data_IF_435406196253
#
_entry.id   IF_435406196253
#
_cell.length_a   1.000
_cell.length_b   1.000
_cell.length_c   1.000
_cell.angle_alpha   90.00
_cell.angle_beta   90.00
_cell.angle_gamma   90.00
#
_symmetry.space_group_name_H-M   'P 1'
#
loop_
_entity.id
_entity.type
_entity.pdbx_description
1 polymer ?
#
# COMPACT_ATOMS: atom_id res chain seq x y z
N UNK A 1 13.19 5.59 -0.40
CA UNK A 1 11.47 4.46 -0.73
C UNK A 1 10.23 5.24 -1.81
N UNK A 2 9.83 6.41 -1.14
CA UNK A 2 8.95 7.11 -2.10
C UNK A 2 9.05 6.72 -3.91
N UNK A 3 10.44 7.27 -4.03
CA UNK A 3 11.44 7.41 -5.52
C UNK A 3 11.03 5.75 -6.03
N UNK A 4 11.23 4.82 -5.50
CA UNK A 4 10.99 3.59 -5.76
C UNK A 4 9.97 3.12 -5.89
N UNK A 5 9.05 3.45 -5.08
CA UNK A 5 7.23 3.23 -5.22
C UNK A 5 6.89 3.79 -6.42
N UNK A 6 7.31 5.20 -7.13
CA UNK A 6 6.81 5.75 -7.43
C UNK A 6 6.89 5.40 -9.10
N UNK A 7 8.38 5.14 -9.48
CA UNK A 7 9.24 4.38 -10.49
C UNK A 7 8.18 2.93 -10.81
N UNK A 8 8.13 2.15 -9.46
CA UNK A 8 7.29 0.81 -9.72
C UNK A 8 5.47 1.46 -10.22
N UNK A 9 5.00 2.58 -9.65
CA UNK A 9 3.88 2.61 -9.92
C UNK A 9 3.54 3.25 -11.24
N UNK A 10 4.72 4.24 -11.81
CA UNK A 10 4.58 4.71 -13.07
C UNK A 10 5.03 3.56 -13.77
N UNK A 11 5.54 2.31 -13.89
CA UNK A 11 5.52 1.29 -14.64
C UNK A 11 4.36 0.70 -14.96
N UNK A 12 3.61 0.51 -13.29
CA UNK A 12 1.77 -0.15 -13.88
C UNK A 12 1.00 0.24 -14.44
N UNK A 13 1.44 1.89 -14.17
CA UNK A 13 0.60 2.55 -15.09
C UNK A 13 0.59 2.58 -16.33
N UNK A 14 1.83 2.59 -16.89
CA UNK A 14 2.22 2.37 -18.46
C UNK A 14 1.87 1.17 -18.94
N UNK A 15 1.54 0.02 -18.01
CA UNK A 15 1.49 -1.43 -18.56
C UNK A 15 -0.10 -1.64 -18.55
N UNK A 16 -1.14 -0.86 -17.75
CA UNK A 16 -1.87 -0.89 -17.35
C UNK A 16 -3.04 0.10 -18.41
N UNK A 17 -3.76 -0.26 -19.64
CA UNK A 17 -4.79 0.53 -20.33
C UNK A 17 -5.86 0.88 -19.69
N UNK A 18 -6.54 0.23 -18.84
CA UNK A 18 -7.54 0.93 -18.81
C UNK A 18 -8.20 1.05 -17.22
N UNK A 19 -6.91 1.44 -16.82
CA UNK A 19 -6.30 2.09 -15.09
C UNK A 19 -6.84 3.39 -15.52
N UNK A 20 -7.42 4.14 -14.07
CA UNK A 20 -7.25 5.76 -13.94
C UNK A 20 -6.79 6.19 -13.09
N UNK A 21 -6.10 5.40 -12.01
CA UNK A 21 -5.89 5.75 -10.76
C UNK A 21 -5.35 4.59 -10.16
N UNK A 22 -4.10 4.62 -9.64
CA UNK A 22 -3.37 3.94 -8.51
C UNK A 22 -2.84 4.59 -7.06
N UNK A 23 -3.04 4.04 -6.16
CA UNK A 23 -2.85 4.55 -4.84
C UNK A 23 -2.26 3.32 -4.45
N UNK A 24 -0.84 3.88 -3.68
CA UNK A 24 -0.18 2.67 -2.68
C UNK A 24 -0.27 3.55 -1.10
N UNK A 25 -0.98 2.82 -0.62
CA UNK A 25 -0.77 2.78 1.04
C UNK A 25 0.01 1.84 2.11
N UNK A 26 0.57 3.23 3.07
CA UNK A 26 0.86 1.53 3.99
C UNK A 26 0.48 2.74 5.29
N UNK A 27 0.53 1.07 6.38
CA UNK A 27 0.53 1.48 7.67
C UNK A 27 1.17 2.35 8.06
N UNK A 28 0.65 3.55 8.84
CA UNK A 28 1.71 4.71 10.49
C UNK A 28 1.88 3.51 11.03
N UNK A 29 3.30 3.56 11.44
CA UNK A 29 4.10 3.61 12.34
C UNK A 29 3.75 3.91 13.81
N UNK A 30 3.22 5.03 13.55
CA UNK A 30 2.46 6.18 15.03
C UNK A 30 0.89 5.95 15.05
N UNK A 31 0.23 5.77 14.06
CA UNK A 31 -0.89 6.36 13.99
C UNK A 31 -1.87 5.00 14.02
N UNK A 32 -3.06 4.68 14.34
CA UNK A 32 -3.49 3.07 13.35
C UNK A 32 -4.72 4.04 12.63
N UNK A 33 -3.67 4.05 11.18
CA UNK A 33 -3.97 4.68 9.88
C UNK A 33 -3.35 4.49 8.84
N UNK A 34 -3.52 4.58 7.55
CA UNK A 34 -3.13 3.95 6.58
C UNK A 34 -3.02 5.48 5.92
N UNK A 35 -1.75 5.88 5.33
CA UNK A 35 -1.01 7.08 4.89
C UNK A 35 -0.93 6.56 3.08
N UNK A 36 -1.28 7.69 2.23
CA UNK A 36 -0.92 7.78 0.85
C UNK A 36 0.68 7.47 0.55
N UNK A 37 1.49 6.33 0.06
CA UNK A 37 2.97 6.85 -0.33
C UNK A 37 3.11 7.11 -1.66
N UNK A 38 2.25 7.16 -2.30
CA UNK A 38 2.21 7.05 -3.71
C UNK A 38 1.07 7.48 -4.50
N UNK A 39 0.85 8.28 -5.41
CA UNK A 39 -0.42 8.71 -5.88
C UNK A 39 -0.75 9.07 -7.40
N UNK A 40 -1.18 7.88 -8.26
CA UNK A 40 -0.82 8.30 -9.92
C UNK A 40 -2.59 8.76 -10.83
N UNK A 41 -2.98 9.57 -10.92
CA UNK A 41 -1.95 10.75 -11.13
C UNK A 41 -1.86 11.66 -9.78
N UNK A 42 -0.94 12.72 -10.19
CA UNK A 42 0.15 12.83 -8.62
C UNK A 42 -1.10 13.82 -8.43
N UNK A 43 -2.01 14.39 -8.68
CA UNK A 43 -2.94 15.58 -8.51
C UNK A 43 -4.11 14.61 -7.61
N UNK A 44 -4.14 13.27 -7.61
CA UNK A 44 -5.16 12.58 -6.80
C UNK A 44 -4.82 12.79 -5.23
N UNK A 45 -5.61 13.46 -4.74
CA UNK A 45 -5.39 13.76 -3.11
C UNK A 45 -6.27 12.58 -2.38
N UNK A 46 -6.06 11.37 -2.06
CA UNK A 46 -7.02 9.83 -1.74
C UNK A 46 -6.92 10.35 0.00
N UNK A 47 -6.55 11.72 0.77
CA UNK A 47 -6.31 11.48 2.54
C UNK A 47 -5.91 10.04 3.02
N UNK A 48 -5.75 10.31 4.11
CA UNK A 48 -5.36 9.43 4.71
C UNK A 48 -6.82 8.24 5.57
N UNK A 49 -6.18 7.27 5.47
CA UNK A 49 -7.36 6.58 5.97
C UNK A 49 -7.40 5.81 6.87
N UNK A 50 -8.66 6.02 8.10
CA UNK A 50 -8.33 4.57 9.56
C UNK A 50 -8.79 3.91 9.27
N UNK A 51 -8.02 3.22 10.33
CA UNK A 51 -8.34 1.54 10.11
C UNK A 51 -9.48 0.55 10.15
N UNK A 52 -10.64 1.53 10.51
CA UNK A 52 -11.60 1.53 10.93
C UNK A 52 -12.19 1.15 9.57
N UNK A 53 -11.76 2.52 8.26
CA UNK A 53 -12.26 2.78 7.42
C UNK A 53 -13.04 1.35 6.57
N UNK A 54 -14.04 0.97 5.88
CA UNK A 54 -14.55 -0.29 4.95
C UNK A 54 -13.69 -0.64 4.27
N UNK A 55 -12.91 0.40 3.28
CA UNK A 55 -11.75 -0.31 2.20
C UNK A 55 -10.83 -0.99 3.03
N UNK A 56 -10.47 -0.59 4.22
CA UNK A 56 -9.45 -0.92 4.84
C UNK A 56 -9.85 -2.35 5.45
N UNK A 57 -10.98 -2.56 6.02
CA UNK A 57 -11.63 -3.75 6.60
C UNK A 57 -11.50 -4.87 5.63
N UNK A 58 -12.01 -4.70 4.48
CA UNK A 58 -12.29 -5.49 3.10
C UNK A 58 -10.95 -5.87 2.95
N UNK A 59 -9.77 -5.25 2.73
CA UNK A 59 -8.64 -5.62 2.06
C UNK A 59 -7.56 -6.60 3.50
N UNK A 60 -7.91 -6.15 4.75
CA UNK A 60 -7.47 -7.03 5.75
C UNK A 60 -7.84 -8.43 6.26
N UNK A 61 -9.23 -8.55 5.74
CA UNK A 61 -10.08 -9.76 6.07
C UNK A 61 -9.22 -10.96 5.01
N UNK A 62 -8.95 -10.25 3.69
CA UNK A 62 -8.21 -11.32 2.49
C UNK A 62 -6.66 -11.33 2.78
N UNK A 63 -5.86 -12.17 1.76
CA UNK A 63 -5.00 -12.43 1.43
C UNK A 63 -4.40 -12.17 0.29
N UNK A 64 -5.37 -12.08 -0.73
CA UNK A 64 -5.22 -12.11 -2.21
C UNK A 64 -5.90 -10.60 -2.87
N UNK A 65 -5.79 -10.42 -3.82
CA UNK A 65 -6.20 -9.59 -4.51
C UNK A 65 -7.33 -9.49 -4.87
N UNK A 66 -8.52 -8.53 -4.25
CA UNK A 66 -10.03 -8.27 -4.40
C UNK A 66 -10.54 -7.67 -5.39
N UNK A 67 -11.48 -7.42 -6.14
CA UNK A 67 -12.61 -6.93 -6.97
C UNK A 67 -13.78 -6.68 -6.25
N UNK A 68 -14.05 -5.82 -5.63
CA UNK A 68 -15.21 -5.32 -5.07
C UNK A 68 -16.26 -4.87 -6.15
N UNK A 69 -17.54 -5.77 -5.78
CA UNK A 69 -18.46 -5.20 -7.02
C UNK A 69 -18.56 -3.70 -6.76
N UNK A 70 -18.26 -2.90 -7.35
CA UNK A 70 -19.03 -1.61 -7.81
C UNK A 70 -20.71 -1.38 -8.25
N UNK A 71 -21.10 -0.66 -7.74
CA UNK A 71 -22.50 0.22 -8.17
C UNK A 71 -22.46 1.19 -9.09
N UNK A 72 -22.20 1.10 -9.95
CA UNK A 72 -21.54 2.32 -11.01
C UNK A 72 -20.59 1.63 -12.39
N UNK A 73 -20.09 2.14 -13.38
CA UNK A 73 -19.93 1.74 -14.61
C UNK A 73 -17.99 1.51 -14.28
N UNK A 74 -17.71 2.00 -13.47
CA UNK A 74 -16.02 1.59 -13.22
C UNK A 74 -15.96 0.37 -12.64
N UNK A 75 -15.05 -0.30 -12.47
CA UNK A 75 -14.37 -1.62 -11.52
C UNK A 75 -13.49 -0.77 -10.57
N UNK A 76 -12.69 -1.75 -9.51
CA UNK A 76 -11.79 -1.44 -8.32
C UNK A 76 -11.14 -2.86 -7.91
N UNK A 77 -9.67 -2.52 -8.19
CA UNK A 77 -9.10 -3.70 -7.25
C UNK A 77 -8.24 -3.02 -6.16
N UNK A 78 -8.35 -3.85 -4.81
CA UNK A 78 -7.59 -3.82 -3.70
C UNK A 78 -6.74 -5.11 -3.67
N UNK A 79 -5.29 -4.75 -3.42
CA UNK A 79 -3.69 -5.99 -3.25
C UNK A 79 -3.90 -5.70 -1.61
N UNK A 80 -3.69 -6.63 -1.10
CA UNK A 80 -3.02 -6.16 0.03
C UNK A 80 -1.72 -6.53 0.20
N UNK A 81 -0.96 -5.60 0.90
CA UNK A 81 0.63 -5.89 1.04
C UNK A 81 0.85 -6.52 2.21
N UNK A 82 1.26 -7.85 2.33
CA UNK A 82 1.77 -8.03 3.74
C UNK A 82 2.80 -8.79 3.96
N UNK A 83 3.50 -8.34 5.55
CA UNK A 83 4.48 -8.98 6.11
C UNK A 83 4.22 -10.47 6.39
N UNK A 84 4.72 -11.81 5.34
CA UNK A 84 4.93 -12.90 6.01
C UNK A 84 5.11 -13.47 7.21
N UNK A 85 5.93 -12.35 7.72
CA UNK A 85 6.61 -13.11 8.98
C UNK A 85 5.91 -12.21 10.35
N UNK A 86 4.91 -11.50 10.15
CA UNK A 86 4.07 -11.05 11.12
C UNK A 86 2.91 -11.63 11.28
N UNK A 87 2.34 -12.51 12.25
CA UNK A 87 1.41 -13.00 12.32
C UNK A 87 0.24 -12.15 12.93
N UNK A 88 0.45 -11.10 13.85
CA UNK A 88 -0.74 -10.10 14.35
C UNK A 88 -1.09 -9.31 13.61
N UNK A 89 -0.11 -8.23 13.16
CA UNK A 89 -0.42 -7.78 12.15
C UNK A 89 0.10 -7.58 10.63
N UNK A 90 -0.26 -8.45 10.09
CA UNK A 90 0.40 -8.79 9.09
C UNK A 90 0.39 -8.02 7.48
N UNK A 91 -0.85 -6.96 7.57
CA UNK A 91 -1.27 -5.68 6.80
C UNK A 91 0.00 -4.95 7.15
N UNK A 92 0.59 -4.81 5.74
CA UNK A 92 1.83 -3.59 6.17
C UNK A 92 0.90 -2.31 4.80
N UNK A 93 -0.08 -2.80 4.13
CA UNK A 93 -0.26 -1.57 3.05
C UNK A 93 -1.15 -2.26 2.55
N UNK A 94 -2.30 -1.15 1.49
CA UNK A 94 -2.38 -1.87 0.45
C UNK A 94 -2.57 -0.97 -0.94
N UNK A 95 -2.72 -1.83 -2.42
CA UNK A 95 -2.70 -1.21 -3.55
C UNK A 95 -4.03 -0.55 -3.68
N UNK A 96 -4.43 0.20 -4.43
CA UNK A 96 -5.98 0.72 -4.91
C UNK A 96 -5.53 1.05 -6.01
N UNK A 97 -6.06 0.28 -6.74
CA UNK A 97 -6.60 0.11 -8.37
C UNK A 97 -7.71 0.76 -8.98
N UNK A 98 -7.91 1.87 -9.88
CA UNK A 98 -9.55 1.91 -10.49
C UNK A 98 -9.66 2.33 -11.35
N UNK A 99 -10.11 1.88 -12.34
CA UNK A 99 -10.92 2.20 -13.58
C UNK A 99 -12.60 2.58 -13.62
N UNK A 100 -12.42 3.91 -13.78
CA UNK A 100 -13.83 4.87 -14.16
C UNK A 100 -15.00 4.15 -14.79
N UNK A 101 -14.24 3.88 -16.29
CA UNK A 101 -14.98 3.78 -17.39
C UNK A 101 -14.99 2.25 -17.90
N UNK A 102 -14.42 1.33 -17.23
CA UNK A 102 -14.18 -0.13 -17.73
C UNK A 102 -14.38 -1.19 -16.26
N UNK A 103 -16.00 -1.61 -16.17
CA UNK A 103 -16.03 -2.33 -15.28
C UNK A 103 -15.78 -3.57 -15.44
N UNK A 104 -15.23 -4.23 -16.53
CA UNK A 104 -13.97 -5.15 -15.88
C UNK A 104 -12.63 -5.09 -16.61
N UNK A 105 -12.07 -3.96 -15.68
CA UNK A 105 -10.42 -3.46 -16.08
C UNK A 105 -9.74 -4.64 -15.67
N UNK A 106 -10.22 -5.58 -14.37
CA UNK A 106 -9.13 -6.54 -13.91
C UNK A 106 -9.79 -7.74 -14.23
N UNK A 107 -9.21 -7.89 -15.08
CA UNK A 107 -9.25 -10.00 -15.55
C UNK A 107 -7.69 -10.37 -14.79
N UNK A 108 -8.14 -11.96 -14.91
CA UNK A 108 -7.19 -12.57 -14.19
C UNK A 108 -6.02 -12.11 -14.33
N UNK A 109 -4.98 -12.23 -15.20
CA UNK A 109 -3.62 -11.93 -16.11
C UNK A 109 -3.74 -10.37 -15.16
N UNK A 110 -4.41 -9.24 -15.57
CA UNK A 110 -3.91 -8.04 -14.53
C UNK A 110 -3.94 -8.31 -12.97
N UNK A 111 -4.66 -8.95 -12.78
CA UNK A 111 -4.52 -8.94 -11.34
C UNK A 111 -3.14 -10.06 -10.66
N UNK A 112 -2.79 -10.89 -11.15
CA UNK A 112 -1.69 -11.32 -11.44
C UNK A 112 -0.55 -10.84 -11.36
N UNK A 113 -0.60 -9.32 -12.73
CA UNK A 113 0.56 -8.71 -12.20
C UNK A 113 0.39 -7.69 -11.29
N UNK A 114 -0.76 -7.21 -11.15
CA UNK A 114 -0.63 -6.43 -9.06
C UNK A 114 -0.27 -7.16 -8.33
N UNK A 115 -0.68 -8.63 -7.87
CA UNK A 115 -0.23 -9.49 -7.02
C UNK A 115 1.30 -9.28 -7.08
N UNK A 116 1.92 -9.17 -7.99
CA UNK A 116 3.65 -9.90 -8.14
C UNK A 116 4.14 -8.47 -7.82
N UNK A 117 3.72 -7.33 -8.52
CA UNK A 117 4.15 -5.83 -8.15
C UNK A 117 4.03 -5.82 -6.79
N UNK A 118 2.76 -6.18 -5.98
CA UNK A 118 2.47 -6.20 -4.71
C UNK A 118 3.55 -6.50 -3.48
N UNK A 119 4.24 -7.54 -3.98
CA UNK A 119 5.32 -8.27 -3.38
C UNK A 119 6.45 -6.79 -3.23
N UNK A 120 6.41 -6.65 -4.73
CA UNK A 120 7.54 -5.73 -4.62
C UNK A 120 7.52 -4.21 -3.68
N UNK A 121 6.39 -3.66 -3.33
CA UNK A 121 6.07 -2.68 -2.64
C UNK A 121 5.88 -3.46 -0.92
N UNK A 122 5.63 -4.56 -0.49
CA UNK A 122 5.47 -4.66 0.41
C UNK A 122 7.12 -5.02 0.76
N UNK A 123 7.91 -5.82 -0.15
CA UNK A 123 9.01 -5.75 0.73
C UNK A 123 10.29 -4.14 0.67
N UNK A 124 9.83 -3.59 0.02
CA UNK A 124 9.95 -2.16 -0.18
C UNK A 124 10.01 -1.21 1.59
N UNK A 125 8.04 -1.76 1.40
CA UNK A 125 8.10 -1.19 3.11
C UNK A 125 8.35 -1.29 3.99
N UNK A 126 8.64 -2.82 4.09
CA UNK A 126 9.24 -3.73 5.33
C UNK A 126 10.40 -3.24 5.16
N UNK A 127 11.36 -3.34 4.55
CA UNK A 127 12.88 -2.51 4.35
C UNK A 127 12.96 -1.20 5.23
N UNK A 128 11.43 -0.15 4.46
CA UNK A 128 11.78 0.83 5.19
C UNK A 128 11.33 0.98 6.54
N UNK A 129 10.20 0.14 7.28
CA UNK A 129 10.25 0.62 8.70
C UNK A 129 11.24 -0.44 9.16
N UNK A 130 12.18 -1.34 9.22
CA UNK A 130 13.32 -2.47 9.66
C UNK A 130 13.81 -0.90 9.73
N UNK A 131 14.51 -0.09 9.09
CA UNK A 131 15.30 1.08 9.05
C UNK A 131 14.91 2.10 10.13
N UNK A 132 13.64 2.26 9.87
CA UNK A 132 13.41 2.91 11.00
C UNK A 132 13.31 2.87 12.24
N UNK A 133 12.68 1.57 12.59
CA UNK A 133 12.72 0.81 13.76
C UNK A 133 14.41 0.60 14.26
N UNK A 134 15.61 0.73 13.13
CA UNK A 134 16.95 0.45 13.67
C UNK A 134 17.58 2.04 14.37
N UNK A 135 16.79 2.91 13.17
CA UNK A 135 16.83 4.70 13.65
C UNK A 135 16.55 4.65 14.92
N UNK A 136 15.38 4.41 15.05
CA UNK A 136 14.97 4.80 16.62
C UNK A 136 15.41 4.03 17.61
N UNK A 137 15.70 2.75 17.93
CA UNK A 137 16.79 2.31 18.40
C UNK A 137 18.02 2.66 18.83
N UNK A 138 18.61 3.49 17.72
CA UNK A 138 19.91 4.18 17.95
C UNK A 138 20.16 5.35 19.02
N UNK A 139 18.34 5.75 18.03
CA UNK A 139 18.20 7.36 18.96
C UNK A 139 18.29 7.30 20.56
N UNK A 140 17.31 5.91 21.14
CA UNK A 140 17.18 5.60 22.54
C UNK A 140 18.75 5.11 23.06
N UNK A 141 19.80 4.53 22.71
CA UNK A 141 21.14 4.15 23.06
C UNK A 141 21.52 5.34 23.30
N UNK A 142 21.72 5.98 22.19
CA UNK A 142 22.47 7.89 22.61
C UNK A 142 21.98 8.71 23.38
N UNK A 143 20.80 8.30 23.61
CA UNK A 143 20.06 9.16 24.41
C UNK A 143 20.08 8.72 25.78
N UNK A 144 20.12 7.34 26.16
CA UNK A 144 20.51 6.69 27.62
C UNK A 144 21.89 7.48 27.66
N UNK A 145 23.41 6.91 26.79
CA UNK A 145 24.32 7.69 27.26
C UNK A 145 24.62 8.97 27.49
N UNK A 146 23.37 10.26 26.83
CA UNK A 146 23.54 11.76 26.89
C UNK A 146 22.98 11.94 28.53
N UNK A 147 22.79 10.63 29.51
CA UNK A 147 21.61 11.32 30.63
C UNK A 147 22.37 10.60 31.96
N UNK A 148 23.66 10.01 31.77
CA UNK A 148 24.68 9.77 32.71
C UNK A 148 25.24 10.92 33.05
N UNK A 149 25.36 11.93 33.73
CA UNK A 149 25.88 13.05 34.56
C UNK A 149 25.87 13.42 35.31
#
# INVERSE_FOLDING_TARGET
MKERCRETADFLRASLEDVDEITLYQRSSYWDEFEPVVSIPADSNPGTLPAEHPLVKQVSAVLKPIVPEKQGGGSTSLIPLMDPNNTQTPLLGFLWVTSKLNPKAFSPHILLLLDTVAVQFAETLLRHRLQEDQEAQARLKQGRQSYTV
#
